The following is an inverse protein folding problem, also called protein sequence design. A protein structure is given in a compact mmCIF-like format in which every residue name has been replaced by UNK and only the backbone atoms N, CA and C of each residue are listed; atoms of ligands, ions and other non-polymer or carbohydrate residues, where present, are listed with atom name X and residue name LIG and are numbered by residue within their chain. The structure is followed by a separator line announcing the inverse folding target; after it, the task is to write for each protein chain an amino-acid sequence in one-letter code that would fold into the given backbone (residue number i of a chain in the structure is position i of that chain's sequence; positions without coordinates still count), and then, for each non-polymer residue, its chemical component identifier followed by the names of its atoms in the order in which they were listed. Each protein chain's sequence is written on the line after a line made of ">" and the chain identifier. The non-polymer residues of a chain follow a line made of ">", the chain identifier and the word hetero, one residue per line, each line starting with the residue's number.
data_IF_302680178702
#
_entry.id   IF_302680178702
#
_cell.length_a   1.000
_cell.length_b   1.000
_cell.length_c   1.000
_cell.angle_alpha   90.00
_cell.angle_beta   90.00
_cell.angle_gamma   90.00
#
_symmetry.space_group_name_H-M   'P 1'
#
loop_
_entity.id
_entity.type
_entity.pdbx_description
1 polymer ?
#
# COMPACT_ATOMS: atom_id res chain seq x y z
N UNK A 1 -5.33 13.78 -18.79
CA UNK A 1 -4.76 14.92 -17.65
C UNK A 1 -5.07 14.33 -16.26
N UNK A 2 -5.91 13.68 -15.93
CA UNK A 2 -6.81 13.21 -14.99
C UNK A 2 -6.87 11.30 -14.79
N UNK A 3 -5.84 11.08 -15.69
CA UNK A 3 -5.95 9.34 -16.35
C UNK A 3 -5.15 8.72 -14.61
N UNK A 4 -4.44 9.35 -14.15
CA UNK A 4 -4.02 9.35 -13.20
C UNK A 4 -4.34 9.71 -11.81
N UNK A 5 -5.47 10.51 -11.86
CA UNK A 5 -6.05 10.86 -10.48
C UNK A 5 -6.89 9.80 -9.82
N UNK A 6 -6.65 10.40 -8.59
CA UNK A 6 -7.77 9.28 -7.39
C UNK A 6 -7.80 9.83 -6.39
N UNK A 7 -8.83 9.85 -5.69
CA UNK A 7 -9.46 10.46 -3.98
C UNK A 7 -8.53 9.97 -3.51
N UNK A 8 -7.82 10.80 -2.81
CA UNK A 8 -6.72 10.11 -1.29
C UNK A 8 -7.20 10.87 -0.57
N UNK A 9 -8.19 10.73 0.62
CA UNK A 9 -8.27 11.09 1.90
C UNK A 9 -7.19 11.51 2.34
N UNK A 10 -6.33 12.79 2.79
CA UNK A 10 -5.49 13.36 3.87
C UNK A 10 -5.04 12.22 5.33
N UNK A 11 -5.63 11.91 5.34
CA UNK A 11 -6.00 10.55 6.58
C UNK A 11 -5.24 9.30 6.66
N UNK A 12 -4.89 8.93 5.14
CA UNK A 12 -4.13 7.90 4.59
C UNK A 12 -2.80 8.21 4.23
N UNK A 13 -2.36 9.47 4.59
CA UNK A 13 -1.17 9.92 4.26
C UNK A 13 -0.62 9.79 5.78
N UNK A 14 0.60 8.75 5.49
CA UNK A 14 1.24 8.58 7.03
C UNK A 14 1.90 9.83 7.37
N UNK A 15 1.95 10.46 8.35
CA UNK A 15 2.56 11.49 8.71
C UNK A 15 4.02 11.42 9.45
N UNK A 16 4.12 10.01 10.17
CA UNK A 16 5.31 10.02 10.35
C UNK A 16 5.43 8.34 10.11
N UNK A 17 6.77 7.48 10.08
CA UNK A 17 6.45 6.54 9.71
C UNK A 17 6.18 5.22 11.08
N UNK A 18 5.74 3.86 11.28
CA UNK A 18 5.21 3.29 12.78
C UNK A 18 6.46 3.16 13.36
N UNK A 19 6.00 3.09 14.51
CA UNK A 19 7.20 2.46 15.58
C UNK A 19 7.85 1.08 14.91
N UNK A 20 7.05 0.30 14.76
CA UNK A 20 7.48 -0.78 14.56
C UNK A 20 7.61 -0.98 12.64
N UNK A 21 8.58 -0.99 11.90
CA UNK A 21 8.38 -0.74 10.18
C UNK A 21 8.09 -1.99 9.54
N UNK A 22 8.32 -3.32 10.31
CA UNK A 22 7.81 -4.44 9.91
C UNK A 22 6.43 -5.03 9.53
N UNK A 23 5.49 -4.31 10.91
CA UNK A 23 4.17 -3.83 10.96
C UNK A 23 3.80 -3.52 9.63
N UNK A 24 4.12 -2.78 8.97
CA UNK A 24 3.59 -2.37 7.55
C UNK A 24 2.80 -2.98 6.67
N UNK A 25 2.04 -2.89 6.16
CA UNK A 25 0.80 -3.84 5.34
C UNK A 25 1.51 -3.38 4.46
N UNK A 26 1.54 -4.63 3.12
CA UNK A 26 2.21 -4.97 2.29
C UNK A 26 1.09 -5.28 1.30
N UNK A 27 0.60 -4.54 -0.29
CA UNK A 27 -0.11 -4.68 -1.06
C UNK A 27 0.96 -5.61 -2.11
N UNK A 28 0.58 -6.79 -2.55
CA UNK A 28 1.15 -7.53 -4.37
C UNK A 28 0.22 -7.53 -5.16
N UNK A 29 0.79 -7.51 -6.35
CA UNK A 29 -0.14 -6.71 -7.55
C UNK A 29 0.65 -7.95 -8.19
N UNK A 30 0.10 -9.09 -8.82
CA UNK A 30 0.25 -10.21 -10.16
C UNK A 30 -0.05 -9.31 -11.16
N UNK A 31 1.46 -9.10 -12.06
CA UNK A 31 1.27 -7.88 -13.19
C UNK A 31 0.43 -8.55 -14.17
N UNK A 32 0.58 -10.19 -14.30
CA UNK A 32 -0.02 -10.79 -15.47
C UNK A 32 -1.61 -11.12 -15.20
N UNK A 33 -1.97 -11.54 -14.54
CA UNK A 33 -3.63 -11.66 -13.75
C UNK A 33 -3.98 -10.69 -13.20
N UNK A 34 -3.04 -9.52 -12.85
CA UNK A 34 -4.17 -7.99 -12.01
C UNK A 34 -4.55 -8.26 -10.71
N UNK A 35 -4.02 -10.21 -10.45
CA UNK A 35 -4.47 -10.81 -8.51
C UNK A 35 -3.91 -9.03 -7.84
N UNK A 36 -4.84 -8.95 -6.94
CA UNK A 36 -4.05 -8.23 -5.84
C UNK A 36 -4.58 -9.02 -4.39
N UNK A 37 -2.91 -9.26 -3.78
CA UNK A 37 -3.58 -10.10 -2.00
C UNK A 37 -2.70 -8.62 -1.09
N UNK A 38 -3.44 -9.07 0.12
CA UNK A 38 -2.92 -8.26 0.81
C UNK A 38 -1.70 -9.14 1.97
N UNK A 39 -0.86 -8.06 2.70
CA UNK A 39 0.12 -8.95 3.37
C UNK A 39 0.86 -8.41 4.34
N UNK A 40 1.86 -8.44 5.05
CA UNK A 40 3.02 -7.38 6.11
C UNK A 40 4.12 -7.85 5.64
N UNK A 41 4.86 -6.71 5.79
CA UNK A 41 6.36 -6.65 6.17
C UNK A 41 7.18 -8.05 6.83
N UNK A 42 6.32 -8.32 7.83
CA UNK A 42 6.63 -9.20 8.78
C UNK A 42 6.84 -10.42 8.00
N UNK A 43 6.30 -11.02 6.79
CA UNK A 43 6.15 -12.36 6.40
C UNK A 43 7.15 -12.15 5.18
N UNK A 44 8.41 -11.44 5.26
CA UNK A 44 9.29 -11.55 4.24
C UNK A 44 10.43 -11.97 4.94
#
# INVERSE_FOLDING_TARGET
>A
MSDFDYELPDELIAQTPLQDRASSRMMVINRTSGEVTHSGFSNL
#
